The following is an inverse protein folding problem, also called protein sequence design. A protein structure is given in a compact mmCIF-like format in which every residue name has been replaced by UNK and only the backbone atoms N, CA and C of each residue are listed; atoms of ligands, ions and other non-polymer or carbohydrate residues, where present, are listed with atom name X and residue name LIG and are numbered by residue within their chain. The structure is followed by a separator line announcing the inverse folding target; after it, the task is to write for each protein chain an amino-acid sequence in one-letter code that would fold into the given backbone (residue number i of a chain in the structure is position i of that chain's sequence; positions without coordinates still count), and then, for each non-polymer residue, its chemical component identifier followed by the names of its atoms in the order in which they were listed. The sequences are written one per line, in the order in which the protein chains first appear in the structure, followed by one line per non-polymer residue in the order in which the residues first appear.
data_IF_460761863503
#
_entry.id   IF_460761863503
#
_cell.length_a   1.000
_cell.length_b   1.000
_cell.length_c   1.000
_cell.angle_alpha   90.00
_cell.angle_beta   90.00
_cell.angle_gamma   90.00
#
_symmetry.space_group_name_H-M   'P 1'
#
loop_
_entity.id
_entity.type
_entity.pdbx_description
1 polymer ?
#
# COMPACT_ATOMS: atom_id res chain seq x y z
N UNK A 1 2.25 -12.74 12.47
CA UNK A 1 2.62 -11.78 11.19
C UNK A 1 3.16 -10.86 12.26
N UNK A 2 4.02 -9.74 11.68
CA UNK A 2 4.20 -8.66 12.35
C UNK A 2 3.85 -7.19 12.21
N UNK A 3 3.58 -6.09 12.82
CA UNK A 3 2.74 -4.76 12.21
C UNK A 3 3.58 -4.14 12.94
N UNK A 4 3.90 -3.43 12.39
CA UNK A 4 4.98 -2.02 12.26
C UNK A 4 4.25 -0.80 12.45
N UNK A 5 4.80 0.22 13.09
CA UNK A 5 4.22 1.74 13.12
C UNK A 5 5.49 2.80 13.11
N UNK A 6 5.72 3.50 12.39
CA UNK A 6 6.43 4.13 12.25
C UNK A 6 5.96 5.81 12.04
N UNK A 7 6.55 6.49 12.64
CA UNK A 7 6.55 7.99 12.30
C UNK A 7 7.31 8.73 11.27
N UNK A 8 7.45 9.20 10.05
CA UNK A 8 8.28 9.27 9.33
C UNK A 8 8.92 10.87 9.44
N UNK A 9 10.32 11.39 9.31
CA UNK A 9 10.93 12.63 9.27
C UNK A 9 10.32 13.34 8.41
N UNK A 10 9.20 14.45 7.90
CA UNK A 10 8.78 15.25 6.84
C UNK A 10 9.72 16.57 6.86
N UNK A 11 10.40 16.60 8.19
CA UNK A 11 11.18 17.49 8.05
C UNK A 11 12.51 17.04 7.12
N UNK A 12 12.88 15.62 6.61
CA UNK A 12 13.79 15.50 5.55
C UNK A 12 13.40 15.57 4.27
N UNK A 13 13.84 16.50 3.43
CA UNK A 13 13.41 16.87 1.89
C UNK A 13 13.55 15.16 1.59
N UNK A 14 14.81 14.63 1.60
CA UNK A 14 14.54 12.97 0.92
C UNK A 14 13.84 12.35 1.67
N UNK A 15 13.43 12.16 3.04
CA UNK A 15 12.29 11.02 3.19
C UNK A 15 10.91 11.65 2.49
N UNK A 16 10.58 12.87 2.45
CA UNK A 16 9.71 13.69 2.00
C UNK A 16 9.43 13.43 0.27
N UNK A 17 10.48 13.48 -0.43
CA UNK A 17 10.75 13.44 -1.63
C UNK A 17 10.71 11.76 -1.72
N UNK A 18 10.98 11.29 -1.12
CA UNK A 18 10.75 9.45 -1.30
C UNK A 18 9.23 8.76 -0.93
N UNK A 19 8.54 9.97 0.24
CA UNK A 19 7.34 9.44 0.66
C UNK A 19 6.24 9.98 -0.86
N UNK A 20 6.52 10.83 -1.32
CA UNK A 20 5.75 11.62 -2.11
C UNK A 20 5.95 11.78 -3.53
N UNK A 21 6.95 11.49 -3.96
CA UNK A 21 7.36 11.16 -5.35
C UNK A 21 8.26 9.75 -6.34
N UNK A 22 8.57 9.07 -4.96
CA UNK A 22 9.53 7.47 -5.17
C UNK A 22 9.20 6.40 -4.17
N UNK A 23 7.77 5.63 -4.61
CA UNK A 23 7.36 4.68 -3.66
C UNK A 23 8.82 3.61 -3.78
N UNK A 24 9.05 3.25 -4.90
CA UNK A 24 10.06 1.97 -5.03
C UNK A 24 11.33 2.62 -3.98
N UNK A 25 11.96 3.92 -4.05
CA UNK A 25 12.77 4.07 -2.46
C UNK A 25 12.12 4.08 -1.38
N UNK A 26 11.10 4.36 -1.09
CA UNK A 26 9.98 3.53 0.23
C UNK A 26 10.60 2.78 0.66
N UNK A 27 9.77 1.54 -0.12
CA UNK A 27 10.05 -0.12 -0.20
C UNK A 27 11.84 -0.22 -0.30
N UNK A 28 12.71 0.08 -0.70
CA UNK A 28 13.45 0.30 -0.57
C UNK A 28 14.05 0.27 0.81
N UNK A 29 13.65 1.14 1.27
CA UNK A 29 14.06 2.04 3.03
C UNK A 29 13.48 0.64 3.68
N UNK A 30 11.83 0.21 3.66
CA UNK A 30 11.19 -0.81 4.06
C UNK A 30 12.48 -2.10 4.33
N UNK A 31 12.67 -2.25 3.07
CA UNK A 31 13.07 -3.96 3.04
C UNK A 31 14.66 -3.95 3.47
N UNK A 32 15.38 -2.95 3.60
CA UNK A 32 16.43 -2.80 4.95
C UNK A 32 16.40 -3.64 6.23
N UNK A 33 14.98 -3.20 6.44
CA UNK A 33 14.83 -4.30 7.94
C UNK A 33 15.10 -5.64 8.15
N UNK A 34 14.84 -6.46 6.54
CA UNK A 34 14.82 -7.66 6.76
C UNK A 34 16.40 -7.77 6.54
N UNK A 35 17.01 -9.16 6.68
CA UNK A 35 17.91 -9.80 6.67
C UNK A 35 18.21 -9.49 5.09
N UNK A 36 19.30 -9.85 4.52
CA UNK A 36 19.88 -9.88 3.12
C UNK A 36 19.94 -11.73 2.92
N UNK A 37 19.35 -11.55 1.96
CA UNK A 37 19.20 -13.12 1.16
C UNK A 37 17.62 -13.84 1.24
N UNK A 38 16.63 -13.09 2.25
CA UNK A 38 15.31 -13.70 2.42
C UNK A 38 14.86 -12.98 0.65
N UNK A 39 13.94 -13.90 0.39
CA UNK A 39 13.36 -13.51 -1.02
C UNK A 39 11.98 -12.72 -0.33
N UNK A 40 11.97 -11.61 -1.29
CA UNK A 40 11.19 -10.64 -0.85
C UNK A 40 9.13 -11.30 -1.11
N UNK A 41 9.48 -12.69 -1.38
CA UNK A 41 8.14 -13.76 -1.29
C UNK A 41 8.42 -14.12 0.08
N UNK A 42 9.28 -14.43 0.87
CA UNK A 42 9.32 -14.97 2.08
C UNK A 42 8.62 -14.12 3.17
N UNK A 43 9.27 -12.75 3.27
CA UNK A 43 8.52 -11.61 4.12
C UNK A 43 7.30 -10.72 3.66
N UNK A 44 6.70 -11.66 2.92
CA UNK A 44 5.52 -11.02 2.12
C UNK A 44 4.76 -9.71 2.92
N UNK A 45 5.97 -8.77 2.73
CA UNK A 45 6.09 -6.96 3.31
C UNK A 45 5.06 -6.68 2.30
N UNK A 46 3.76 -5.83 2.72
CA UNK A 46 3.34 -5.23 2.69
C UNK A 46 2.98 -3.88 3.25
N UNK A 47 2.91 -2.58 3.17
CA UNK A 47 2.96 -1.59 3.54
C UNK A 47 1.55 -0.64 3.30
N UNK A 48 1.07 0.47 4.09
CA UNK A 48 0.21 1.66 3.38
C UNK A 48 1.07 2.48 4.45
N UNK A 49 0.89 3.41 3.72
CA UNK A 49 1.58 5.45 4.02
C UNK A 49 0.10 6.09 4.39
N UNK A 50 0.25 6.71 5.27
CA UNK A 50 -1.09 7.58 5.79
C UNK A 50 -0.50 8.90 6.12
N UNK A 51 -0.02 9.58 4.76
CA UNK A 51 0.31 10.76 4.60
C UNK A 51 -0.44 12.32 5.06
N UNK A 52 -1.48 11.93 5.73
CA UNK A 52 -2.11 13.30 5.92
C UNK A 52 -2.37 13.42 7.55
N UNK A 53 -1.40 12.28 7.95
CA UNK A 53 -1.26 12.48 9.21
C UNK A 53 0.39 13.22 9.70
N UNK A 54 0.61 13.65 11.19
CA UNK A 54 1.64 14.96 11.31
C UNK A 54 2.43 14.29 12.17
N UNK A 55 2.98 13.68 12.15
CA UNK A 55 4.33 12.89 10.81
C UNK A 55 3.50 12.13 10.57
N UNK A 56 4.18 12.00 9.25
CA UNK A 56 3.28 11.11 8.46
C UNK A 56 3.59 9.73 9.29
N UNK A 57 2.61 8.68 9.09
CA UNK A 57 2.33 7.35 9.68
C UNK A 57 2.63 6.25 8.40
N UNK A 58 4.14 5.46 8.50
CA UNK A 58 3.70 3.78 7.52
C UNK A 58 3.89 3.00 8.95
N UNK A 59 2.73 2.46 8.10
CA UNK A 59 2.27 0.68 8.78
C UNK A 59 3.41 -0.31 7.75
N UNK A 60 3.24 -1.25 7.87
CA UNK A 60 4.20 -2.13 7.73
C UNK A 60 3.59 -3.76 8.08
N UNK A 61 3.01 -4.37 7.03
CA UNK A 61 2.96 -5.56 8.02
C UNK A 61 4.50 -6.64 7.07
N UNK A 62 4.45 -7.65 8.31
CA UNK A 62 5.54 -8.48 7.65
C UNK A 62 5.20 -10.11 8.36
N UNK A 63 5.72 -11.07 7.39
CA UNK A 63 6.06 -12.60 8.17
C UNK A 63 7.17 -12.77 9.36
N UNK A 64 8.26 -12.01 8.78
CA UNK A 64 9.36 -12.20 9.59
C UNK A 64 9.35 -10.50 10.44
N UNK A 65 10.00 -10.82 11.46
CA UNK A 65 10.27 -9.74 12.56
C UNK A 65 11.19 -8.85 11.28
N UNK A 66 10.68 -7.43 11.85
CA UNK A 66 11.28 -6.41 11.16
C UNK A 66 12.51 -6.07 11.97
N UNK A 67 13.85 -5.19 11.34
CA UNK A 67 15.01 -4.74 12.87
C UNK A 67 15.27 -3.34 11.85
N UNK A 68 14.43 -2.65 12.73
CA UNK A 68 14.13 -1.25 11.73
C UNK A 68 15.52 -0.42 12.66
N UNK A 69 16.80 -1.24 13.41
CA UNK A 69 17.92 -0.32 13.61
C UNK A 69 18.85 -0.17 12.68
N UNK A 70 18.48 -1.29 11.41
CA UNK A 70 18.90 -0.68 9.75
C UNK A 70 18.58 0.18 9.15
N UNK A 71 17.42 1.05 9.42
CA UNK A 71 16.96 2.23 8.89
C UNK A 71 17.61 3.26 8.90
N UNK A 72 18.40 4.31 8.34
CA UNK A 72 18.58 5.49 9.01
C UNK A 72 18.24 6.07 9.53
N UNK A 73 18.52 6.65 10.93
CA UNK A 73 17.78 7.13 11.47
C UNK A 73 17.34 8.57 11.12
N UNK A 74 17.43 9.12 9.62
CA UNK A 74 16.78 10.80 9.65
C UNK A 74 15.36 9.86 8.83
N UNK A 75 14.96 8.81 8.56
CA UNK A 75 13.96 8.30 8.47
C UNK A 75 12.84 8.69 9.18
N UNK A 76 13.06 8.58 10.34
CA UNK A 76 12.48 8.62 11.63
C UNK A 76 11.80 10.28 12.45
N UNK A 77 10.89 10.16 12.90
CA UNK A 77 10.57 11.48 12.84
C UNK A 77 11.15 11.27 14.65
N UNK A 78 11.70 12.48 15.26
CA UNK A 78 11.90 12.45 16.60
C UNK A 78 10.89 11.66 17.58
N UNK A 79 11.47 10.91 18.68
CA UNK A 79 10.34 10.51 19.45
C UNK A 79 9.81 11.53 20.43
N UNK A 80 8.27 11.12 20.71
CA UNK A 80 7.91 12.58 21.07
C UNK A 80 7.26 11.52 22.34
N UNK A 81 8.09 12.51 23.96
CA UNK A 81 7.57 12.09 25.61
C UNK A 81 5.87 11.83 25.30
N UNK A 82 5.36 12.40 24.97
CA UNK A 82 3.61 12.13 24.42
C UNK A 82 3.45 11.13 24.12
N UNK A 83 4.09 10.39 23.13
CA UNK A 83 3.32 9.30 22.42
C UNK A 83 3.54 7.93 22.92
N UNK A 84 2.64 7.19 23.28
CA UNK A 84 2.19 6.07 24.10
C UNK A 84 3.34 4.71 23.27
N UNK A 85 3.82 4.80 22.15
CA UNK A 85 4.60 4.24 21.39
C UNK A 85 5.85 4.49 21.16
N UNK A 86 7.19 3.47 20.98
CA UNK A 86 8.05 3.87 20.42
C UNK A 86 8.03 3.93 19.21
N UNK A 87 9.11 5.02 18.74
CA UNK A 87 9.53 5.31 16.72
C UNK A 87 10.75 4.74 16.53
N UNK A 88 10.63 3.26 15.53
CA UNK A 88 9.43 2.56 15.53
C UNK A 88 9.18 1.69 16.04
N UNK A 89 7.76 1.01 16.78
CA UNK A 89 7.18 0.30 17.52
C UNK A 89 6.47 -0.85 16.07
N UNK A 90 7.04 -2.31 16.83
CA UNK A 90 6.85 -3.54 16.60
C UNK A 90 6.06 -4.36 17.55
N UNK A 91 4.82 -4.72 16.66
CA UNK A 91 3.98 -5.72 17.72
C UNK A 91 4.07 -7.40 16.56
N UNK A 92 4.06 -8.26 17.39
CA UNK A 92 3.54 -9.47 17.43
C UNK A 92 2.32 -9.71 17.10
N UNK A 93 1.63 -10.26 16.27
CA UNK A 93 -0.13 -10.42 15.86
C UNK A 93 -0.27 -12.18 15.93
N UNK A 94 -0.40 -12.57 16.88
CA UNK A 94 -0.42 -13.73 17.00
C UNK A 94 -2.21 -14.16 17.06
N UNK A 95 -2.85 -15.19 16.97
CA UNK A 95 -4.21 -16.00 17.30
C UNK A 95 -5.20 -14.89 16.24
N UNK A 96 -4.69 -14.08 15.45
CA UNK A 96 -6.35 -13.71 14.33
C UNK A 96 -7.23 -14.56 14.33
N UNK A 97 -8.84 -14.92 15.16
CA UNK A 97 -9.59 -15.62 15.06
C UNK A 97 -10.26 -15.15 14.19
N UNK A 98 -10.36 -15.58 12.88
CA UNK A 98 -11.61 -14.73 11.88
C UNK A 98 -12.42 -15.75 11.95
N UNK A 99 -13.72 -15.53 12.10
CA UNK A 99 -14.67 -16.82 12.46
C UNK A 99 -15.89 -16.33 11.62
N UNK A 100 -16.51 -17.03 10.91
CA UNK A 100 -17.88 -16.88 9.88
C UNK A 100 -18.76 -15.87 10.67
N UNK A 101 -18.93 -14.75 9.61
CA UNK A 101 -20.15 -13.43 9.93
C UNK A 101 -19.31 -12.43 11.14
N UNK A 102 -17.91 -12.90 11.40
CA UNK A 102 -17.22 -11.34 11.98
C UNK A 102 -17.80 -10.01 11.20
N UNK A 103 -17.97 -9.23 11.92
CA UNK A 103 -18.06 -7.80 11.22
C UNK A 103 -16.84 -7.23 11.40
N UNK A 104 -16.24 -6.55 10.73
CA UNK A 104 -14.67 -5.86 11.40
C UNK A 104 -14.83 -4.53 10.16
N UNK A 105 -14.39 -3.46 10.50
CA UNK A 105 -13.42 -2.68 9.50
C UNK A 105 -12.49 -2.47 9.37
N UNK A 106 -12.27 -2.17 7.88
CA UNK A 106 -10.91 -2.26 7.47
C UNK A 106 -10.67 -1.26 5.77
N UNK A 107 -9.11 -0.92 6.07
CA UNK A 107 -8.43 0.16 5.49
C UNK A 107 -7.62 -0.54 4.36
N UNK A 108 -7.97 -0.22 3.05
CA UNK A 108 -7.11 -0.96 1.67
C UNK A 108 -6.80 0.14 0.93
N UNK A 109 -5.35 0.58 0.66
CA UNK A 109 -4.70 0.96 -0.87
C UNK A 109 -4.64 -0.03 -1.50
N UNK A 110 -5.59 0.40 -2.51
CA UNK A 110 -5.35 -0.69 -3.74
C UNK A 110 -5.44 -0.63 -5.07
N UNK A 111 -4.98 -1.46 -6.16
CA UNK A 111 -4.93 -1.06 -7.48
C UNK A 111 -5.91 -1.50 -8.49
N UNK A 112 -7.27 -1.20 -8.33
CA UNK A 112 -8.49 -1.94 -9.23
C UNK A 112 -7.85 -1.91 -10.70
N UNK A 113 -8.33 -3.25 -11.29
CA UNK A 113 -7.54 -3.30 -12.72
C UNK A 113 -7.80 -4.35 -13.26
N UNK A 114 -7.94 -4.60 -14.43
CA UNK A 114 -8.71 -5.54 -15.42
C UNK A 114 -7.35 -6.14 -16.16
N UNK A 115 -7.64 -7.16 -16.19
CA UNK A 115 -6.67 -7.88 -18.05
C UNK A 115 -7.64 -7.50 -18.93
N UNK A 116 -7.06 -7.20 -19.92
CA UNK A 116 -7.54 -6.45 -21.03
C UNK A 116 -6.74 -7.98 -22.14
N UNK A 117 -7.53 -8.49 -22.64
CA UNK A 117 -7.09 -9.69 -23.69
C UNK A 117 -6.74 -8.77 -25.05
N UNK A 118 -5.54 -8.90 -25.29
CA UNK A 118 -5.12 -8.41 -26.92
C UNK A 118 -5.23 -9.82 -27.51
N UNK A 119 -5.14 -9.44 -28.82
CA UNK A 119 -4.86 -9.83 -30.58
C UNK A 119 -3.96 -9.85 -31.03
N UNK A 120 -3.39 -10.64 -31.96
CA UNK A 120 -2.58 -10.60 -32.72
C UNK A 120 -3.50 -10.22 -33.92
N UNK A 121 -2.39 -9.37 -34.83
CA UNK A 121 -3.02 -9.23 -36.19
C UNK A 121 -3.34 -10.11 -36.80
N UNK A 122 -3.27 -11.84 -36.81
CA UNK A 122 -3.62 -12.24 -37.34
C UNK A 122 -4.93 -13.39 -36.54
N UNK A 123 -5.35 -12.57 -35.49
CA UNK A 123 -6.56 -12.73 -34.26
C UNK A 123 -6.11 -13.50 -33.39
N UNK A 124 -5.35 -14.08 -33.50
CA UNK A 124 -4.80 -15.01 -32.50
C UNK A 124 -4.38 -14.00 -30.73
N UNK A 125 -4.53 -15.12 -30.07
CA UNK A 125 -4.84 -14.10 -28.29
C UNK A 125 -2.96 -13.84 -28.38
N UNK A 126 -2.97 -12.66 -27.42
CA UNK A 126 -1.78 -12.62 -27.17
C UNK A 126 -1.47 -13.14 -25.42
N UNK A 127 -0.69 -13.63 -25.52
CA UNK A 127 -0.09 -14.32 -24.02
C UNK A 127 -0.41 -13.81 -22.31
N UNK A 128 0.41 -12.49 -23.36
CA UNK A 128 0.77 -11.09 -21.99
C UNK A 128 -0.55 -10.50 -22.64
N UNK A 129 -1.64 -10.22 -21.96
CA UNK A 129 -2.59 -9.09 -21.68
C UNK A 129 -2.07 -7.67 -20.72
N UNK A 130 -2.79 -6.35 -21.32
CA UNK A 130 -2.30 -5.58 -20.51
C UNK A 130 -3.43 -5.13 -19.22
N UNK A 131 -2.93 -5.15 -18.02
CA UNK A 131 -3.56 -4.65 -17.23
C UNK A 131 -4.11 -3.05 -17.15
N UNK A 132 -5.18 -2.67 -17.03
CA UNK A 132 -5.85 -1.49 -17.15
C UNK A 132 -6.36 -0.99 -15.85
N UNK A 133 -6.03 0.35 -15.15
CA UNK A 133 -6.68 0.47 -14.44
C UNK A 133 -7.91 1.11 -14.60
N UNK A 134 -9.31 0.72 -13.56
CA UNK A 134 -10.61 0.88 -13.16
C UNK A 134 -11.05 2.22 -12.73
N UNK A 135 -10.86 3.00 -13.74
CA UNK A 135 -11.13 4.37 -12.94
C UNK A 135 -12.63 5.07 -12.61
N UNK A 136 -13.64 3.79 -13.19
CA UNK A 136 -14.87 4.50 -11.90
C UNK A 136 -15.05 4.32 -11.15
N UNK A 137 -15.05 4.99 -10.25
CA UNK A 137 -15.66 4.36 -8.95
C UNK A 137 -16.64 2.98 -8.63
N UNK A 138 -17.84 3.14 -9.24
CA UNK A 138 -18.95 1.58 -9.67
C UNK A 138 -18.10 0.22 -9.93
N UNK A 139 -17.30 0.65 -10.71
CA UNK A 139 -16.17 -0.47 -10.86
C UNK A 139 -15.07 -0.87 -10.21
N UNK A 140 -14.71 0.32 -9.58
CA UNK A 140 -13.81 -0.19 -8.28
C UNK A 140 -14.37 -1.30 -7.36
N UNK A 141 -15.57 -0.30 -6.74
CA UNK A 141 -16.54 -1.56 -5.64
C UNK A 141 -16.80 -2.40 -6.01
N UNK A 142 -17.31 -2.76 -7.78
CA UNK A 142 -17.43 -4.03 -7.99
C UNK A 142 -16.30 -4.91 -8.00
N UNK A 143 -14.98 -4.74 -8.37
CA UNK A 143 -14.17 -5.16 -8.48
C UNK A 143 -13.43 -5.68 -7.02
N UNK A 144 -13.68 -5.07 -6.16
CA UNK A 144 -13.25 -4.98 -4.47
C UNK A 144 -14.16 -6.24 -3.83
N UNK A 145 -16.06 -5.89 -4.41
CA UNK A 145 -16.61 -7.07 -4.10
C UNK A 145 -16.58 -8.54 -4.64
N UNK A 146 -15.59 -8.48 -5.75
CA UNK A 146 -15.79 -10.11 -6.54
C UNK A 146 -14.68 -10.68 -5.73
N UNK A 147 -13.30 -9.57 -5.33
CA UNK A 147 -12.06 -10.04 -4.50
C UNK A 147 -12.21 -10.45 -3.05
N UNK A 148 -13.76 -9.94 -2.72
CA UNK A 148 -14.23 -10.60 -1.28
C UNK A 148 -14.74 -11.47 -1.63
N UNK A 149 -15.74 -11.97 -2.13
CA UNK A 149 -16.57 -13.32 -2.34
C UNK A 149 -15.05 -14.57 -2.96
N UNK A 150 -14.40 -13.81 -3.79
CA UNK A 150 -13.19 -15.02 -4.17
C UNK A 150 -11.96 -15.02 -2.88
N UNK A 151 -11.89 -14.26 -1.75
CA UNK A 151 -11.38 -14.54 -0.69
C UNK A 151 -11.58 -14.29 0.79
N UNK A 152 -12.74 -14.84 0.78
CA UNK A 152 -13.91 -15.09 2.27
C UNK A 152 -14.17 -14.08 3.07
N UNK A 153 -14.78 -12.71 2.22
CA UNK A 153 -15.43 -11.33 2.95
C UNK A 153 -16.06 -11.22 2.16
N UNK A 154 -16.57 -10.20 2.53
CA UNK A 154 -18.56 -9.52 1.94
C UNK A 154 -18.32 -8.29 2.52
N UNK A 155 -18.11 -7.32 1.21
CA UNK A 155 -18.65 -5.80 1.70
C UNK A 155 -20.08 -5.32 2.34
N UNK A 156 -19.93 -4.84 3.71
CA UNK A 156 -21.32 -4.32 4.43
C UNK A 156 -20.96 -2.95 3.96
N UNK A 157 -20.65 -2.17 3.97
CA UNK A 157 -20.64 -0.50 3.35
C UNK A 157 -18.86 -0.43 2.96
N UNK A 158 -18.95 0.57 1.99
CA UNK A 158 -17.30 0.67 1.36
C UNK A 158 -17.67 2.58 1.14
N UNK A 159 -16.63 2.66 1.63
CA UNK A 159 -16.73 4.54 1.49
C UNK A 159 -15.19 4.40 0.61
N UNK A 160 -15.29 5.25 -1.00
CA UNK A 160 -14.29 5.48 -1.54
C UNK A 160 -13.78 6.99 -1.31
N UNK A 161 -12.21 6.76 -0.99
CA UNK A 161 -11.82 8.16 -0.52
C UNK A 161 -11.12 8.78 -1.60
N UNK A 162 -10.36 9.91 -2.32
CA UNK A 162 -9.69 10.79 -2.44
C UNK A 162 -8.53 9.55 -2.87
N UNK A 163 -7.71 9.67 -3.75
CA UNK A 163 -6.32 9.21 -3.57
C UNK A 163 -5.80 10.45 -2.91
N UNK A 164 -4.70 9.36 -2.54
CA UNK A 164 -3.53 10.11 -1.60
C UNK A 164 -2.81 10.71 -3.05
N UNK A 165 -2.37 12.20 -2.33
CA UNK A 165 -1.96 13.04 -3.94
C UNK A 165 -0.18 12.72 -3.71
N UNK A 166 0.19 12.07 -4.16
CA UNK A 166 1.59 11.76 -4.47
C UNK A 166 2.14 12.37 -5.78
N UNK A 167 2.69 12.99 -6.07
CA UNK A 167 3.78 13.59 -6.36
C UNK A 167 4.42 13.17 -7.74
N UNK A 168 4.27 11.57 -7.88
CA UNK A 168 4.63 11.02 -8.55
C UNK A 168 4.54 11.31 -10.49
N UNK A 169 3.35 11.98 -10.43
CA UNK A 169 2.84 12.13 -11.82
C UNK A 169 4.37 13.27 -12.27
N UNK A 170 5.28 12.36 -12.95
CA UNK A 170 6.28 13.11 -14.34
C UNK A 170 5.04 13.85 -14.76
N UNK A 171 4.89 14.97 -14.94
CA UNK A 171 4.12 15.91 -15.95
C UNK A 171 4.60 15.72 -17.29
N UNK A 172 4.81 14.94 -17.89
CA UNK A 172 5.60 14.38 -19.42
C UNK A 172 3.83 13.15 -19.86
N UNK A 173 2.89 14.11 -20.36
CA UNK A 173 2.02 13.15 -21.29
C UNK A 173 0.55 13.69 -21.14
N UNK A 174 0.54 14.39 -19.90
CA UNK A 174 -1.59 14.43 -19.79
C UNK A 174 -2.63 15.47 -20.91
N UNK A 175 -1.79 15.63 -22.19
CA UNK A 175 -2.40 16.19 -23.40
C UNK A 175 -2.89 15.09 -24.10
N UNK A 176 -3.23 13.70 -23.54
CA UNK A 176 -3.95 12.38 -24.44
C UNK A 176 -4.62 11.33 -23.70
N UNK A 177 -4.70 11.66 -22.73
CA UNK A 177 -5.66 10.07 -21.65
C UNK A 177 -6.28 10.85 -20.30
N UNK A 178 -7.71 10.46 -20.09
CA UNK A 178 -8.42 10.44 -19.04
C UNK A 178 -7.92 9.23 -18.56
N UNK A 179 -7.05 8.99 -17.84
CA UNK A 179 -7.03 8.52 -16.97
C UNK A 179 -6.92 8.72 -15.46
N UNK A 180 -7.97 8.23 -14.84
CA UNK A 180 -8.02 8.76 -13.37
C UNK A 180 -7.26 8.27 -12.75
N UNK A 181 -6.86 9.08 -11.03
CA UNK A 181 -5.99 8.13 -10.42
C UNK A 181 -6.54 7.20 -9.41
N UNK A 182 -5.14 6.32 -8.89
CA UNK A 182 -5.62 4.87 -8.45
C UNK A 182 -6.10 5.48 -6.81
N UNK A 183 -7.27 4.94 -6.53
CA UNK A 183 -8.40 5.44 -5.36
C UNK A 183 -7.87 4.29 -4.09
N UNK A 184 -7.88 4.78 -3.17
CA UNK A 184 -7.89 4.52 -1.70
C UNK A 184 -9.33 3.85 -1.21
N UNK A 185 -9.60 2.72 -1.23
CA UNK A 185 -10.83 2.42 -0.69
C UNK A 185 -11.08 2.04 1.03
N UNK A 186 -11.89 2.95 1.69
CA UNK A 186 -12.41 2.59 2.98
C UNK A 186 -13.32 1.69 3.29
N UNK A 187 -13.47 0.89 4.21
CA UNK A 187 -14.90 0.43 4.51
C UNK A 187 -15.09 0.33 5.79
#
# INVERSE_FOLDING_TARGET
MYLSRLQLNHHSRHVWRALLANPYELHRAIMLAFPDGVRREDTNTLYRLEIDQTPPLLLVQSEVKPDWSKLNPNWLYPVSPFDPLPNPAVRAVEGLHLAKGLVLRFRLVANPTVKKVRRNEDGSRRKNGNRVPLVREEKQIEWLKRKGEQYGFRLRQVTVSEPQKYLIWKQKRLEKTNGAPPITLFT
#
